data_IF_183209624035
#
_entry.id   IF_183209624035
#
_cell.length_a   1.000
_cell.length_b   1.000
_cell.length_c   1.000
_cell.angle_alpha   90.00
_cell.angle_beta   90.00
_cell.angle_gamma   90.00
#
_symmetry.space_group_name_H-M   'P 1'
#
loop_
_entity.id
_entity.type
_entity.pdbx_description
1 polymer ?
#
# COMPACT_ATOMS: atom_id res chain seq x y z
N UNK A 1 -69.54 8.07 7.04
CA UNK A 1 -69.59 9.15 6.94
C UNK A 1 -68.32 9.59 8.12
N UNK A 2 -67.06 8.95 7.38
CA UNK A 2 -66.10 9.87 6.36
C UNK A 2 -65.02 11.03 7.52
N UNK A 3 -64.21 10.72 7.50
CA UNK A 3 -62.94 11.18 7.82
C UNK A 3 -61.72 10.07 7.57
N UNK A 4 -61.25 10.01 6.38
CA UNK A 4 -60.01 9.71 5.90
C UNK A 4 -59.12 10.93 6.46
N UNK A 5 -58.30 10.49 7.54
CA UNK A 5 -57.37 11.00 7.76
C UNK A 5 -55.75 10.60 6.73
N UNK A 6 -55.60 11.59 5.90
CA UNK A 6 -54.74 11.07 4.75
C UNK A 6 -53.29 10.97 5.46
N UNK A 7 -52.79 9.64 5.36
CA UNK A 7 -51.36 9.71 5.52
C UNK A 7 -50.67 10.39 4.28
N UNK A 8 -50.28 11.20 5.01
CA UNK A 8 -49.34 12.20 3.77
C UNK A 8 -48.09 11.51 3.07
N UNK A 9 -48.06 11.33 2.13
CA UNK A 9 -46.46 10.80 1.84
C UNK A 9 -45.45 11.58 2.20
N UNK A 10 -44.16 11.30 2.80
CA UNK A 10 -43.10 11.99 3.47
C UNK A 10 -42.39 11.38 2.68
N UNK A 11 -42.42 12.05 1.07
CA UNK A 11 -40.78 12.01 -0.04
C UNK A 11 -39.53 11.93 1.15
N UNK A 12 -38.81 10.83 0.88
CA UNK A 12 -36.97 11.23 1.15
C UNK A 12 -36.83 11.55 0.27
N UNK A 13 -36.01 13.44 1.28
CA UNK A 13 -35.32 14.29 0.42
C UNK A 13 -34.12 13.21 0.17
N UNK A 14 -33.45 12.36 -0.48
CA UNK A 14 -32.10 11.57 -0.59
C UNK A 14 -31.22 13.01 -0.78
N UNK A 15 -30.99 14.15 0.31
CA UNK A 15 -29.87 14.72 0.49
C UNK A 15 -28.37 14.38 -0.61
N UNK A 16 -28.04 15.28 -1.50
CA UNK A 16 -27.14 14.89 -2.33
C UNK A 16 -25.73 14.87 -1.23
N UNK A 17 -25.09 13.45 -0.83
CA UNK A 17 -23.70 13.54 -0.10
C UNK A 17 -22.61 13.69 -1.05
N UNK A 18 -22.18 15.08 -0.14
CA UNK A 18 -21.07 16.17 -0.54
C UNK A 18 -20.37 14.79 -0.76
N UNK A 19 -19.71 14.36 -1.33
CA UNK A 19 -18.34 13.51 -1.35
C UNK A 19 -17.43 14.84 -0.82
N UNK A 20 -16.88 14.87 0.53
CA UNK A 20 -16.10 15.84 0.39
C UNK A 20 -14.67 15.46 0.46
N UNK A 21 -13.56 15.45 -0.83
CA UNK A 21 -12.66 14.61 -1.28
C UNK A 21 -11.48 15.38 -0.03
N UNK A 22 -11.43 14.22 1.33
CA UNK A 22 -10.44 15.08 2.16
C UNK A 22 -9.18 14.58 1.81
N UNK A 23 -9.08 16.52 1.56
CA UNK A 23 -7.41 16.18 1.56
C UNK A 23 -5.99 15.48 2.12
N UNK A 24 -5.89 14.20 1.63
CA UNK A 24 -5.26 13.61 2.35
C UNK A 24 -3.54 14.10 2.41
N UNK A 25 -3.23 14.38 3.06
CA UNK A 25 -2.04 15.21 3.67
C UNK A 25 -1.39 13.37 3.28
N UNK A 26 -0.35 13.85 2.18
CA UNK A 26 0.26 12.43 1.50
C UNK A 26 1.69 12.40 2.79
N UNK A 27 1.60 11.89 3.39
CA UNK A 27 2.74 11.70 4.59
C UNK A 27 4.14 10.95 3.65
N UNK A 28 5.40 11.66 3.75
CA UNK A 28 6.14 11.61 3.09
C UNK A 28 6.61 9.71 3.38
N UNK A 29 7.09 9.15 2.14
CA UNK A 29 7.32 7.51 2.65
C UNK A 29 8.68 7.43 3.16
N UNK A 30 9.19 6.78 4.38
CA UNK A 30 10.10 6.92 4.93
C UNK A 30 11.52 5.66 3.68
N UNK A 31 12.32 5.75 3.38
CA UNK A 31 14.10 5.48 2.76
C UNK A 31 14.08 4.51 3.70
N UNK A 32 13.23 3.30 4.38
CA UNK A 32 14.28 2.25 5.14
C UNK A 32 15.33 1.40 4.92
N UNK A 33 15.80 1.21 3.95
CA UNK A 33 17.31 1.00 3.23
C UNK A 33 17.82 1.84 3.66
N UNK A 34 18.09 3.36 3.44
CA UNK A 34 18.85 4.29 4.21
C UNK A 34 18.95 4.19 5.36
N UNK A 35 17.53 4.70 6.18
CA UNK A 35 17.49 5.13 7.61
C UNK A 35 17.94 4.20 8.74
N UNK A 36 17.55 2.53 8.87
CA UNK A 36 17.55 1.55 9.47
C UNK A 36 19.23 1.35 8.93
N UNK A 37 19.73 0.80 10.34
CA UNK A 37 21.22 0.36 10.33
C UNK A 37 20.83 -1.40 10.00
N UNK A 38 22.07 -2.34 9.78
CA UNK A 38 21.88 -3.70 9.46
C UNK A 38 20.66 -4.34 10.46
N UNK A 39 21.21 -3.90 12.01
CA UNK A 39 20.41 -4.99 12.87
C UNK A 39 19.31 -4.25 12.73
N UNK A 40 18.58 -3.41 13.00
CA UNK A 40 17.71 -2.93 12.82
C UNK A 40 16.86 -3.74 11.35
N UNK A 41 17.52 -3.42 10.12
CA UNK A 41 17.09 -4.05 9.02
C UNK A 41 16.76 -5.22 9.00
N UNK A 42 17.52 -6.44 9.56
CA UNK A 42 17.43 -7.41 9.58
C UNK A 42 16.07 -8.16 10.62
N UNK A 43 15.95 -7.12 12.03
CA UNK A 43 14.86 -7.37 13.07
C UNK A 43 13.68 -7.32 11.93
N UNK A 44 13.29 -5.93 11.35
CA UNK A 44 12.33 -5.54 10.83
C UNK A 44 11.90 -6.66 9.82
N UNK A 45 12.84 -6.86 8.73
CA UNK A 45 12.79 -7.73 7.33
C UNK A 45 13.10 -9.08 7.28
N UNK A 46 13.80 -9.66 8.07
CA UNK A 46 14.25 -10.97 8.34
C UNK A 46 15.20 -11.44 7.43
N UNK A 47 16.18 -9.77 6.77
CA UNK A 47 17.07 -10.47 5.75
C UNK A 47 17.91 -9.23 6.01
N UNK A 48 19.08 -9.50 5.06
CA UNK A 48 20.65 -8.58 5.32
C UNK A 48 20.35 -7.11 4.28
N UNK A 49 21.09 -6.51 4.23
CA UNK A 49 21.35 -4.70 2.71
C UNK A 49 21.14 -5.44 1.64
N UNK A 50 22.06 -6.54 1.78
CA UNK A 50 22.45 -8.04 0.11
C UNK A 50 21.13 -8.14 -0.34
N UNK A 51 19.75 -7.84 0.09
CA UNK A 51 18.92 -7.91 -0.22
C UNK A 51 18.99 -6.91 -1.57
N UNK A 52 19.36 -5.87 -1.85
CA UNK A 52 20.11 -4.83 -3.11
C UNK A 52 20.49 -5.81 -3.91
N UNK A 53 20.57 -7.37 -4.01
CA UNK A 53 21.50 -8.06 -4.77
C UNK A 53 20.21 -8.40 -5.49
N UNK A 54 19.49 -8.99 -5.28
CA UNK A 54 17.90 -9.36 -5.06
C UNK A 54 17.32 -7.99 -5.97
N UNK A 55 17.17 -7.16 -5.48
CA UNK A 55 16.64 -5.59 -5.94
C UNK A 55 17.16 -5.33 -7.43
N UNK A 56 18.54 -5.71 -7.45
CA UNK A 56 19.47 -4.96 -9.21
C UNK A 56 18.20 -6.84 -9.91
N UNK A 57 18.19 -7.71 -9.73
CA UNK A 57 17.45 -8.57 -10.73
C UNK A 57 16.09 -8.51 -11.04
N UNK A 58 15.49 -7.70 -10.08
CA UNK A 58 14.00 -7.84 -10.44
C UNK A 58 13.90 -6.22 -10.78
N UNK A 59 14.10 -4.98 -10.25
CA UNK A 59 14.39 -3.46 -10.07
C UNK A 59 13.41 -3.37 -11.55
N UNK A 60 13.93 -3.92 -12.89
CA UNK A 60 13.27 -3.77 -14.08
C UNK A 60 11.63 -3.86 -14.14
N UNK A 61 11.57 -5.10 -13.86
CA UNK A 61 10.30 -5.66 -13.93
C UNK A 61 9.08 -5.14 -12.66
N UNK A 62 9.82 -3.71 -11.46
CA UNK A 62 8.88 -2.87 -11.06
C UNK A 62 9.05 -1.45 -11.77
N UNK A 63 7.80 -0.98 -11.17
CA UNK A 63 7.77 0.27 -11.84
C UNK A 63 8.61 1.27 -11.44
N UNK A 64 8.85 1.73 -12.48
CA UNK A 64 9.91 3.05 -12.08
C UNK A 64 9.11 4.32 -12.14
N UNK A 65 9.51 5.21 -11.11
CA UNK A 65 9.56 6.63 -10.79
C UNK A 65 8.72 7.18 -12.30
N UNK A 66 7.70 7.19 -12.63
CA UNK A 66 7.23 7.79 -12.99
C UNK A 66 7.05 9.48 -12.27
N UNK A 67 6.96 10.50 -13.47
CA UNK A 67 7.47 12.21 -12.55
C UNK A 67 6.00 12.75 -11.64
N UNK A 68 5.38 11.49 -11.19
CA UNK A 68 4.22 12.00 -10.32
C UNK A 68 5.00 12.28 -8.91
N UNK A 69 4.78 13.28 -8.27
CA UNK A 69 5.10 13.12 -6.42
C UNK A 69 5.13 12.82 -5.67
N UNK A 70 4.24 11.14 -6.12
CA UNK A 70 3.75 10.31 -4.97
C UNK A 70 4.08 9.01 -5.43
N UNK A 71 5.22 8.62 -6.60
CA UNK A 71 5.50 6.86 -6.77
C UNK A 71 6.26 6.79 -5.67
N UNK A 72 5.90 5.32 -5.54
CA UNK A 72 6.52 4.20 -4.55
C UNK A 72 8.08 4.16 -5.06
N UNK A 73 8.72 4.19 -4.64
CA UNK A 73 10.05 3.59 -5.08
C UNK A 73 9.63 2.34 -5.60
N UNK A 74 10.76 1.70 -6.41
CA UNK A 74 10.70 0.46 -6.47
C UNK A 74 11.37 -0.46 -4.89
N UNK A 75 12.51 0.26 -4.91
CA UNK A 75 13.22 0.02 -3.56
C UNK A 75 11.93 -0.41 -2.09
N UNK A 76 11.06 0.61 -2.13
CA UNK A 76 9.95 0.35 -1.07
C UNK A 76 9.54 -0.61 -1.79
N UNK A 77 8.61 -1.18 -2.88
CA UNK A 77 8.09 -2.00 -3.46
C UNK A 77 8.66 -2.89 -2.65
N UNK A 78 10.13 -3.75 -3.11
CA UNK A 78 10.78 -4.42 -2.52
C UNK A 78 10.30 -4.80 -0.82
N UNK A 79 10.93 -3.90 -0.73
CA UNK A 79 10.70 -3.96 1.35
C UNK A 79 9.45 -3.99 2.05
N UNK A 80 8.08 -3.53 0.99
CA UNK A 80 6.89 -3.83 1.60
C UNK A 80 6.79 -5.35 1.38
N UNK A 81 6.78 -6.14 0.95
CA UNK A 81 6.91 -7.56 0.32
C UNK A 81 7.41 -8.45 0.94
N UNK A 82 8.88 -7.84 1.41
CA UNK A 82 9.98 -8.79 2.05
C UNK A 82 9.61 -8.09 4.11
N UNK A 83 8.93 -7.33 3.48
CA UNK A 83 7.96 -7.21 5.42
C UNK A 83 7.04 -7.93 5.73
N UNK A 84 5.86 -8.12 4.15
CA UNK A 84 4.89 -8.86 4.62
C UNK A 84 5.20 -10.41 4.77
N UNK A 85 6.35 -10.29 3.99
CA UNK A 85 6.85 -12.08 4.24
C UNK A 85 7.50 -12.74 5.34
N UNK A 86 8.22 -11.42 6.31
CA UNK A 86 8.62 -11.83 7.53
C UNK A 86 8.39 -11.79 8.45
N UNK A 87 6.89 -11.06 8.44
CA UNK A 87 5.82 -11.19 9.41
C UNK A 87 4.78 -11.93 9.44
N UNK A 88 4.40 -12.18 8.28
CA UNK A 88 3.12 -13.03 8.31
C UNK A 88 1.72 -11.97 8.26
N UNK A 89 2.03 -10.58 8.71
CA UNK A 89 0.95 -10.13 9.40
C UNK A 89 -0.32 -9.60 7.69
N UNK A 90 -0.95 -8.67 8.61
CA UNK A 90 -2.26 -7.67 8.27
C UNK A 90 -1.59 -6.90 7.01
N UNK A 91 -2.19 -6.51 5.35
CA UNK A 91 -2.08 -5.97 4.70
C UNK A 91 -1.53 -4.43 5.39
N UNK A 92 -2.82 -4.05 6.24
CA UNK A 92 -2.82 -3.07 6.58
C UNK A 92 -2.60 -2.52 7.28
N UNK A 93 -1.53 -3.38 8.75
CA UNK A 93 -0.37 -3.26 9.50
C UNK A 93 0.78 -3.03 8.37
N UNK A 94 1.04 -3.72 7.77
CA UNK A 94 2.15 -3.54 6.77
C UNK A 94 2.03 -1.85 5.66
N UNK A 95 0.73 -1.69 5.57
CA UNK A 95 0.38 -0.26 4.60
C UNK A 95 0.72 0.87 5.82
N UNK A 96 0.72 0.54 7.18
CA UNK A 96 0.33 1.54 7.92
C UNK A 96 1.81 1.81 7.99
N UNK A 97 2.72 1.18 8.34
CA UNK A 97 4.26 1.06 8.64
C UNK A 97 5.13 2.05 7.49
N UNK A 98 4.50 1.66 5.94
CA UNK A 98 5.24 2.37 4.26
C UNK A 98 4.52 3.24 4.56
N UNK A 99 3.22 3.88 4.98
CA UNK A 99 2.45 4.84 4.73
C UNK A 99 1.91 4.66 3.20
N UNK A 100 1.17 3.39 2.88
CA UNK A 100 0.39 3.13 1.56
C UNK A 100 -0.95 2.47 2.52
N UNK A 101 -1.87 2.22 1.12
CA UNK A 101 -3.17 1.96 1.75
C UNK A 101 -2.98 0.13 1.27
N UNK A 102 -3.74 -0.56 2.13
CA UNK A 102 -3.57 -2.41 2.08
C UNK A 102 -3.57 -2.36 0.63
N UNK A 103 -4.39 -1.78 0.09
CA UNK A 103 -4.76 -2.48 -1.44
C UNK A 103 -3.76 -2.20 -2.47
N UNK A 104 -2.55 -1.31 -1.71
CA UNK A 104 -1.12 -0.77 -2.57
C UNK A 104 -0.23 -2.30 -2.02
N UNK A 105 -0.73 -2.67 -0.53
CA UNK A 105 1.18 -3.43 -0.15
C UNK A 105 0.32 -4.90 -1.09
N UNK A 106 -1.30 -5.52 -1.11
CA UNK A 106 -1.43 -6.16 -1.65
C UNK A 106 -1.05 -6.15 -3.35
N UNK A 107 -1.17 -5.68 -4.15
CA UNK A 107 -0.92 -5.11 -5.72
C UNK A 107 0.84 -4.95 -5.89
N UNK A 108 1.62 -4.82 -4.49
CA UNK A 108 2.89 -4.54 -4.62
C UNK A 108 3.49 -5.96 -3.93
N UNK A 109 3.13 -6.74 -3.57
CA UNK A 109 3.10 -8.32 -2.97
C UNK A 109 3.19 -8.94 -4.21
N UNK A 110 1.76 -9.18 -4.88
CA UNK A 110 1.74 -9.81 -5.97
C UNK A 110 3.20 -9.70 -7.09
N UNK A 111 3.31 -8.02 -7.37
CA UNK A 111 4.49 -8.18 -8.56
C UNK A 111 5.38 -8.40 -8.19
N UNK A 112 6.15 -8.18 -6.44
CA UNK A 112 7.32 -8.20 -6.68
C UNK A 112 7.50 -10.12 -6.29
N UNK A 113 6.40 -10.63 -6.01
CA UNK A 113 6.52 -12.13 -6.36
C UNK A 113 6.03 -12.76 -7.41
N UNK A 114 5.34 -12.49 -8.37
CA UNK A 114 5.55 -12.28 -9.99
C UNK A 114 7.29 -12.55 -10.39
N UNK A 115 7.61 -11.29 -9.97
CA UNK A 115 9.06 -10.76 -10.36
C UNK A 115 10.06 -11.63 -10.08
N UNK A 116 9.84 -11.93 -8.72
CA UNK A 116 10.95 -13.33 -8.00
C UNK A 116 10.89 -14.51 -8.72
N UNK A 117 9.54 -15.31 -9.06
CA UNK A 117 8.74 -15.86 -10.02
C UNK A 117 9.67 -15.76 -11.54
N UNK A 118 10.09 -14.93 -12.55
CA UNK A 118 10.76 -14.99 -12.95
C UNK A 118 11.93 -15.27 -13.55
N UNK A 119 13.09 -15.40 -12.10
CA UNK A 119 14.48 -15.36 -11.84
C UNK A 119 14.16 -17.16 -11.94
N UNK A 120 13.43 -18.26 -11.64
CA UNK A 120 13.43 -19.48 -11.79
C UNK A 120 13.66 -19.93 -13.35
N UNK A 121 15.08 -20.63 -13.54
CA UNK A 121 15.08 -20.93 -14.69
C UNK A 121 13.77 -22.49 -15.30
#
# INVERSE_FOLDING_TARGET
MSSDSSFSSLGEVSEPVVRHRRRIVRRRRPNFFEILNDEQFKQRFRFTKEVHILFNKIKKLLPQRIKRVDCISPMLHLLIALRFYATGSFQAVVGDTANVSKTTVCRVTDRVSRAIATLRP
#
